data_IF_506621820478
#
_entry.id   IF_506621820478
#
_cell.length_a   1.000
_cell.length_b   1.000
_cell.length_c   1.000
_cell.angle_alpha   90.00
_cell.angle_beta   90.00
_cell.angle_gamma   90.00
#
_symmetry.space_group_name_H-M   'P 1'
#
loop_
_entity.id
_entity.type
_entity.pdbx_description
1 polymer ?
#
# COMPACT_ATOMS: atom_id res chain seq x y z
N UNK A 1 9.63 5.88 -13.93
CA UNK A 1 9.48 4.79 -13.07
C UNK A 1 9.40 4.82 -11.98
N UNK A 2 9.91 5.67 -11.29
CA UNK A 2 9.81 6.05 -9.47
C UNK A 2 8.48 5.34 -9.08
N UNK A 3 7.55 5.80 -9.43
CA UNK A 3 6.34 5.92 -8.68
C UNK A 3 5.91 3.91 -9.08
N UNK A 4 5.84 3.42 -10.42
CA UNK A 4 5.69 2.50 -10.72
C UNK A 4 6.99 1.13 -9.73
N UNK A 5 8.12 1.58 -9.36
CA UNK A 5 9.11 1.07 -8.92
C UNK A 5 8.63 0.85 -7.39
N UNK A 6 8.23 1.80 -6.72
CA UNK A 6 7.74 2.22 -5.23
C UNK A 6 6.26 1.26 -5.11
N UNK A 7 5.90 1.18 -6.01
CA UNK A 7 4.20 0.78 -5.99
C UNK A 7 3.94 -0.95 -6.11
N UNK A 8 5.48 -1.34 -6.81
CA UNK A 8 5.39 -2.72 -7.35
C UNK A 8 5.91 -3.58 -6.03
N UNK A 9 6.35 -3.40 -5.19
CA UNK A 9 7.04 -3.69 -3.75
C UNK A 9 5.91 -3.79 -2.96
N UNK A 10 4.56 -3.06 -3.38
CA UNK A 10 3.43 -3.33 -2.40
C UNK A 10 1.98 -4.08 -2.99
N UNK A 11 2.68 -4.46 -4.20
CA UNK A 11 1.42 -5.20 -4.65
C UNK A 11 0.68 -4.78 -6.30
N UNK A 12 1.29 -3.38 -6.32
CA UNK A 12 0.70 -3.04 -7.64
C UNK A 12 0.55 -4.05 -8.75
N UNK A 13 -0.81 -4.38 -9.37
CA UNK A 13 -1.54 -4.62 -10.65
C UNK A 13 -0.91 -4.42 -11.88
N UNK A 14 -0.56 -5.06 -12.58
CA UNK A 14 0.04 -4.62 -13.96
C UNK A 14 -0.72 -3.08 -14.31
N UNK A 15 -2.28 -3.28 -14.61
CA UNK A 15 -3.15 -2.28 -14.58
C UNK A 15 -3.18 -1.10 -13.65
N UNK A 16 -3.17 -1.31 -12.61
CA UNK A 16 -2.18 0.05 -11.46
C UNK A 16 -0.96 0.45 -12.40
N UNK A 17 0.54 -0.25 -12.27
CA UNK A 17 1.28 0.08 -12.56
C UNK A 17 1.18 1.09 -14.69
N UNK A 18 0.41 0.64 -15.35
CA UNK A 18 0.09 1.20 -16.51
C UNK A 18 -0.02 2.73 -16.39
N UNK A 19 -1.59 2.95 -15.47
CA UNK A 19 -1.91 3.93 -15.01
C UNK A 19 -0.93 5.28 -14.30
N UNK A 20 -0.06 4.83 -13.85
CA UNK A 20 0.80 5.37 -13.63
C UNK A 20 1.82 5.71 -14.45
N UNK A 21 2.42 5.08 -15.14
CA UNK A 21 3.22 5.31 -16.07
C UNK A 21 2.41 6.22 -16.92
N UNK A 22 0.80 5.97 -17.22
CA UNK A 22 0.15 6.57 -18.90
C UNK A 22 -0.02 8.07 -17.81
N UNK A 23 -0.32 8.39 -16.57
CA UNK A 23 -0.20 9.90 -16.45
C UNK A 23 1.02 10.34 -16.09
N UNK A 24 2.14 9.86 -15.77
CA UNK A 24 3.55 10.34 -16.10
C UNK A 24 3.85 10.75 -17.70
N UNK A 25 3.62 10.17 -18.76
CA UNK A 25 3.76 10.54 -20.01
C UNK A 25 2.76 11.62 -20.24
N UNK A 26 1.43 11.67 -19.75
CA UNK A 26 0.48 12.93 -20.28
C UNK A 26 1.01 13.91 -19.44
N UNK A 27 1.62 14.10 -18.37
CA UNK A 27 2.20 15.24 -17.56
C UNK A 27 3.52 15.77 -18.58
N UNK A 28 3.87 15.12 -19.44
CA UNK A 28 5.13 15.42 -20.49
C UNK A 28 4.32 15.77 -21.68
N UNK A 29 3.08 15.69 -21.59
CA UNK A 29 2.59 16.17 -23.48
C UNK A 29 3.53 16.07 -24.62
N UNK A 30 4.01 15.14 -24.61
CA UNK A 30 4.91 15.05 -25.65
C UNK A 30 4.29 13.84 -26.71
N UNK A 31 3.04 13.35 -26.41
CA UNK A 31 1.85 12.20 -26.77
C UNK A 31 0.72 12.74 -26.55
N UNK A 32 0.36 13.01 -27.77
CA UNK A 32 -1.31 13.81 -28.16
C UNK A 32 -2.30 12.58 -29.05
N UNK A 33 -1.85 11.31 -29.42
CA UNK A 33 -2.24 10.51 -29.73
C UNK A 33 -2.89 9.39 -28.87
N UNK A 34 -4.17 9.69 -28.60
CA UNK A 34 -4.21 8.69 -27.05
C UNK A 34 -4.27 6.89 -27.52
N UNK A 35 -4.37 6.69 -28.97
CA UNK A 35 -4.30 4.98 -28.85
C UNK A 35 -2.86 5.14 -28.79
N UNK A 36 -1.76 5.88 -29.38
CA UNK A 36 0.16 5.77 -29.03
C UNK A 36 0.22 5.90 -27.77
N UNK A 37 -0.64 6.76 -27.26
CA UNK A 37 -0.48 6.77 -25.53
C UNK A 37 -0.45 5.52 -25.08
N UNK A 38 -1.46 4.78 -25.35
CA UNK A 38 -1.95 3.53 -24.57
C UNK A 38 -1.25 2.78 -24.75
N UNK A 39 -0.08 2.26 -26.02
CA UNK A 39 0.20 1.43 -26.68
C UNK A 39 1.62 2.05 -25.92
N UNK A 40 2.30 2.66 -26.05
CA UNK A 40 3.54 2.75 -25.17
C UNK A 40 3.44 2.82 -23.73
N UNK A 41 2.10 3.49 -23.29
CA UNK A 41 2.15 3.33 -21.95
C UNK A 41 2.29 1.46 -21.27
N UNK A 42 1.59 0.86 -22.07
CA UNK A 42 1.75 -0.63 -22.12
C UNK A 42 2.66 -1.17 -22.54
N UNK A 43 3.77 -0.84 -23.38
CA UNK A 43 4.93 -1.46 -23.72
C UNK A 43 5.76 -0.92 -22.32
N UNK A 44 5.95 0.56 -22.50
CA UNK A 44 6.97 0.67 -20.88
C UNK A 44 6.27 -0.43 -19.62
N UNK A 45 5.20 -0.31 -19.31
CA UNK A 45 4.81 -1.12 -18.05
C UNK A 45 5.83 -2.27 -17.99
N UNK A 46 5.00 -3.06 -19.47
CA UNK A 46 5.58 -4.66 -19.57
C UNK A 46 7.49 -4.22 -19.32
N UNK A 47 8.23 -3.45 -20.19
CA UNK A 47 9.39 -3.22 -19.77
C UNK A 47 10.13 -3.35 -18.09
N UNK A 48 8.91 -2.47 -17.43
CA UNK A 48 9.36 -1.85 -16.13
C UNK A 48 9.13 -2.95 -15.48
N UNK A 49 7.83 -3.69 -15.27
CA UNK A 49 7.70 -4.79 -14.60
C UNK A 49 8.27 -6.07 -14.58
N UNK A 50 8.93 -6.39 -16.09
CA UNK A 50 9.93 -7.18 -16.29
C UNK A 50 11.44 -7.30 -15.83
N UNK A 51 12.06 -5.71 -15.78
CA UNK A 51 13.14 -5.64 -14.86
C UNK A 51 12.82 -5.46 -13.67
N UNK A 52 12.13 -4.99 -13.20
CA UNK A 52 11.45 -5.17 -11.24
C UNK A 52 11.47 -6.72 -10.96
N UNK A 53 11.23 -7.08 -11.78
CA UNK A 53 11.16 -9.08 -11.78
C UNK A 53 11.97 -9.66 -11.93
N UNK A 54 13.52 -9.32 -12.17
CA UNK A 54 14.70 -9.71 -11.87
C UNK A 54 15.54 -9.44 -10.73
N UNK A 55 15.04 -7.63 -10.42
CA UNK A 55 15.66 -7.14 -9.39
C UNK A 55 15.57 -7.32 -8.19
N UNK A 56 14.27 -7.76 -7.97
CA UNK A 56 13.35 -7.96 -6.24
C UNK A 56 12.78 -9.43 -6.49
N UNK A 57 13.39 -10.48 -6.09
CA UNK A 57 13.19 -11.58 -6.37
C UNK A 57 12.56 -11.97 -4.80
N UNK A 58 13.46 -12.12 -4.32
CA UNK A 58 13.04 -11.98 -2.83
C UNK A 58 11.87 -11.35 -2.06
N UNK A 59 11.83 -9.90 -1.93
CA UNK A 59 10.70 -8.99 -1.52
C UNK A 59 9.82 -9.83 -2.65
N UNK A 60 9.86 -10.09 -3.74
CA UNK A 60 8.59 -10.92 -4.35
C UNK A 60 8.19 -11.98 -3.15
N UNK A 61 9.21 -12.81 -2.97
CA UNK A 61 8.78 -13.90 -2.54
C UNK A 61 8.19 -13.76 -0.74
N UNK A 62 8.35 -12.45 -0.14
CA UNK A 62 7.84 -12.55 1.20
C UNK A 62 6.53 -11.97 0.72
N UNK A 63 5.86 -11.12 -0.37
CA UNK A 63 4.86 -10.79 -0.61
C UNK A 63 4.21 -11.84 -0.81
N UNK A 64 4.28 -12.81 -1.81
CA UNK A 64 4.12 -13.85 -2.01
C UNK A 64 3.17 -14.72 -0.93
N UNK A 65 4.09 -14.92 0.29
CA UNK A 65 4.20 -15.57 1.39
C UNK A 65 2.97 -15.00 2.35
N UNK A 66 3.58 -13.47 2.36
CA UNK A 66 2.21 -12.92 3.11
C UNK A 66 1.01 -12.91 2.89
N UNK A 67 0.95 -12.78 1.24
CA UNK A 67 -0.28 -12.68 0.68
C UNK A 67 -1.32 -14.23 0.77
N UNK A 68 -0.60 -15.67 0.85
CA UNK A 68 -0.44 -16.73 1.38
C UNK A 68 -1.18 -17.15 2.79
N UNK A 69 -0.47 -16.56 3.55
CA UNK A 69 -0.49 -16.21 5.30
C UNK A 69 -2.45 -15.44 5.16
N UNK A 70 -2.38 -14.25 4.75
CA UNK A 70 -3.42 -13.34 4.74
C UNK A 70 -4.81 -14.18 4.03
N UNK A 71 -4.42 -15.15 3.12
CA UNK A 71 -5.54 -15.77 2.51
C UNK A 71 -5.92 -16.53 3.33
N UNK A 72 -5.12 -17.22 4.34
CA UNK A 72 -5.37 -18.84 5.25
C UNK A 72 -6.20 -18.02 6.21
N UNK A 73 -6.17 -17.00 6.46
CA UNK A 73 -6.42 -15.67 7.75
C UNK A 73 -7.81 -15.32 7.64
N UNK A 74 -8.25 -15.15 6.58
CA UNK A 74 -9.26 -14.45 5.98
C UNK A 74 -10.51 -15.62 5.47
N UNK A 75 -10.21 -16.93 4.86
CA UNK A 75 -11.05 -17.76 4.77
C UNK A 75 -11.50 -18.56 6.25
N UNK A 76 -11.02 -18.25 6.94
CA UNK A 76 -11.53 -18.43 8.52
C UNK A 76 -12.29 -17.47 8.95
N UNK A 77 -12.61 -16.64 8.46
CA UNK A 77 -13.30 -15.25 8.94
C UNK A 77 -12.46 -14.40 9.68
N UNK A 78 -11.41 -14.51 9.84
CA UNK A 78 -10.81 -13.52 10.73
C UNK A 78 -9.48 -12.28 10.01
N UNK A 79 -10.02 -11.47 10.80
CA UNK A 79 -8.81 -10.22 10.20
C UNK A 79 -7.00 -10.64 10.30
N UNK A 80 -6.42 -10.20 9.71
CA UNK A 80 -5.01 -10.36 9.56
C UNK A 80 -4.51 -9.38 11.16
N UNK A 81 -3.84 -9.57 12.07
CA UNK A 81 -3.58 -9.51 13.16
C UNK A 81 -2.09 -10.00 13.18
N UNK A 82 -1.36 -8.74 13.53
CA UNK A 82 0.41 -8.63 14.09
C UNK A 82 0.75 -7.60 15.38
N UNK A 83 1.64 -8.36 16.13
CA UNK A 83 2.32 -7.11 16.73
C UNK A 83 3.50 -6.43 15.98
N UNK A 84 3.46 -4.95 16.08
CA UNK A 84 4.87 -4.31 15.52
C UNK A 84 6.13 -4.29 16.56
N UNK A 85 7.28 -4.41 16.12
CA UNK A 85 8.39 -4.24 17.03
C UNK A 85 8.78 -3.67 18.11
N UNK A 86 7.49 -2.20 18.14
CA UNK A 86 7.42 -1.35 19.14
C UNK A 86 6.52 -1.93 19.63
N UNK A 87 6.22 -3.10 19.78
CA UNK A 87 4.98 -3.65 20.71
C UNK A 87 3.00 -3.56 20.34
N UNK A 88 3.10 -2.08 19.24
CA UNK A 88 1.77 -1.80 18.72
C UNK A 88 1.33 -3.21 18.37
N UNK A 89 -0.39 -3.60 18.55
CA UNK A 89 -0.70 -4.43 17.90
C UNK A 89 -1.69 -3.83 16.66
N UNK A 90 -1.54 -4.31 15.61
CA UNK A 90 -2.02 -3.53 14.71
C UNK A 90 -3.17 -4.80 13.67
N UNK A 91 -4.19 -4.46 13.22
CA UNK A 91 -5.32 -5.31 12.89
C UNK A 91 -5.57 -4.45 11.79
N UNK A 92 -5.92 -5.41 10.54
CA UNK A 92 -6.28 -4.74 9.04
C UNK A 92 -7.95 -4.83 9.35
N UNK A 93 -8.36 -3.55 9.17
CA UNK A 93 -10.06 -3.04 9.19
C UNK A 93 -10.99 -4.03 8.48
N UNK A 94 -10.40 -4.94 7.12
CA UNK A 94 -11.35 -4.82 5.69
C UNK A 94 -12.23 -5.67 6.18
N UNK A 95 -13.27 -5.49 6.20
CA UNK A 95 -14.83 -5.67 6.29
C UNK A 95 -15.86 -5.67 4.68
N UNK A 96 -16.49 -7.05 4.58
CA UNK A 96 -17.47 -6.83 3.48
C UNK A 96 -18.43 -5.23 4.20
N UNK A 97 -18.69 -4.46 3.16
CA UNK A 97 -20.40 -3.62 3.72
C UNK A 97 -21.39 -4.31 3.45
N UNK A 98 -22.24 -3.91 4.14
CA UNK A 98 -23.80 -4.25 3.92
C UNK A 98 -24.64 -2.75 3.64
N UNK A 99 -25.40 -2.75 2.63
CA UNK A 99 -26.05 -1.30 2.05
C UNK A 99 -27.08 -1.50 3.37
N UNK A 100 -27.77 -0.27 3.75
CA UNK A 100 -28.94 -0.10 4.41
C UNK A 100 -29.21 0.82 3.72
N UNK A 101 -31.08 0.82 3.61
CA UNK A 101 -32.15 2.02 2.51
C UNK A 101 -32.25 2.26 4.38
N UNK A 102 -32.15 3.52 4.62
CA UNK A 102 -32.90 4.19 5.66
C UNK A 102 -34.08 5.37 5.38
N UNK A 103 -35.30 4.78 5.53
CA UNK A 103 -36.51 5.71 5.14
C UNK A 103 -36.85 6.59 6.06
N UNK A 104 -36.50 7.95 5.60
CA UNK A 104 -36.75 9.16 6.53
C UNK A 104 -38.13 9.92 5.90
N UNK A 105 -38.33 10.93 6.89
CA UNK A 105 -39.55 11.50 6.37
C UNK A 105 -39.36 12.76 5.12
N UNK A 106 -37.94 13.04 4.62
CA UNK A 106 -37.58 13.20 3.61
C UNK A 106 -37.21 12.60 2.13
N UNK A 107 -36.73 11.65 2.97
CA UNK A 107 -36.21 10.96 1.43
C UNK A 107 -36.13 9.28 1.63
N UNK A 108 -34.80 8.53 1.08
CA UNK A 108 -34.36 7.14 1.53
C UNK A 108 -33.06 7.75 1.13
N UNK A 109 -32.70 7.25 2.52
CA UNK A 109 -31.07 7.72 2.55
C UNK A 109 -30.27 5.96 2.14
N UNK A 110 -29.50 5.56 1.62
CA UNK A 110 -28.52 4.32 1.32
C UNK A 110 -27.41 4.73 2.34
N UNK A 111 -27.03 4.25 3.17
CA UNK A 111 -25.80 4.01 4.35
C UNK A 111 -25.07 2.85 3.86
N UNK A 112 -23.23 2.99 4.16
CA UNK A 112 -23.07 1.85 3.76
C UNK A 112 -22.58 1.74 4.95
N UNK A 113 -22.89 0.54 6.13
CA UNK A 113 -22.09 -0.20 7.33
C UNK A 113 -21.16 -1.49 6.96
N UNK A 114 -19.98 -1.21 7.90
CA UNK A 114 -19.28 -2.54 8.14
C UNK A 114 -20.07 -3.91 8.50
N UNK A 115 -20.12 -5.01 7.82
CA UNK A 115 -20.67 -6.06 8.21
C UNK A 115 -19.82 -6.47 8.90
N UNK A 116 -20.00 -7.97 9.22
CA UNK A 116 -18.97 -9.00 9.98
C UNK A 116 -18.27 -9.63 9.11
N UNK A 117 -18.75 -10.11 8.24
CA UNK A 117 -17.89 -11.00 6.88
C UNK A 117 -16.18 -10.02 6.57
N UNK A 118 -15.21 -10.79 6.66
CA UNK A 118 -14.38 -10.15 6.13
C UNK A 118 -14.38 -10.15 4.95
N UNK A 119 -13.26 -9.38 4.10
CA UNK A 119 -12.99 -8.97 2.62
C UNK A 119 -11.84 -9.70 2.36
N UNK A 120 -11.89 -11.11 1.98
CA UNK A 120 -10.39 -11.65 1.89
C UNK A 120 -9.51 -11.20 0.89
N UNK A 121 -10.15 -10.76 -0.12
CA UNK A 121 -9.18 -9.91 -1.91
C UNK A 121 -8.69 -8.89 -0.62
N UNK A 122 -9.63 -7.90 -0.10
CA UNK A 122 -8.73 -6.77 0.54
C UNK A 122 -7.85 -7.30 1.44
N UNK A 123 -8.07 -7.64 2.14
CA UNK A 123 -7.10 -8.35 3.25
C UNK A 123 -5.36 -8.78 2.89
N UNK A 124 -5.57 -10.03 1.65
CA UNK A 124 -4.80 -10.58 1.16
C UNK A 124 -3.78 -9.48 0.37
N UNK A 125 -4.85 -8.53 -0.48
CA UNK A 125 -3.42 -7.40 -1.15
C UNK A 125 -3.48 -6.18 -0.17
N UNK A 126 -3.92 -5.85 0.61
CA UNK A 126 -2.91 -5.05 1.79
C UNK A 126 -2.16 -5.28 2.61
N UNK A 127 -2.55 -6.86 2.90
CA UNK A 127 -0.97 -7.50 4.19
C UNK A 127 0.34 -7.07 3.80
N UNK A 128 0.38 -6.82 2.49
CA UNK A 128 2.21 -6.33 2.10
C UNK A 128 2.33 -5.31 2.43
N UNK A 129 1.74 -4.32 2.31
CA UNK A 129 2.16 -2.78 2.02
C UNK A 129 1.97 -2.49 3.71
N UNK A 130 1.11 -3.08 4.17
CA UNK A 130 0.54 -2.68 5.79
C UNK A 130 1.78 -3.23 6.93
N UNK A 131 2.10 -4.31 6.45
CA UNK A 131 3.12 -4.82 6.67
C UNK A 131 4.30 -3.90 7.29
N UNK A 132 4.71 -3.87 5.57
CA UNK A 132 5.80 -2.93 5.52
C UNK A 132 6.01 -1.35 6.10
N UNK A 133 4.83 -1.10 6.23
CA UNK A 133 4.40 0.13 6.49
C UNK A 133 5.01 0.23 8.31
N UNK A 134 4.08 -0.87 8.45
CA UNK A 134 4.21 -0.85 10.41
C UNK A 134 5.60 -0.89 10.58
N UNK A 135 6.73 -1.68 9.74
CA UNK A 135 8.11 -2.06 10.09
C UNK A 135 8.59 -0.60 9.90
N UNK A 136 8.24 0.32 8.75
CA UNK A 136 9.17 1.45 8.41
C UNK A 136 8.70 2.72 9.39
N UNK A 137 7.41 2.39 10.60
CA UNK A 137 6.99 3.38 11.47
C UNK A 137 7.33 2.76 12.59
N UNK A 138 7.94 1.71 12.56
CA UNK A 138 8.73 1.09 14.28
C UNK A 138 9.65 1.64 14.15
N UNK A 139 10.71 1.59 12.89
CA UNK A 139 12.07 1.93 12.53
C UNK A 139 12.02 3.71 13.30
N UNK A 140 11.07 4.77 12.62
CA UNK A 140 11.13 5.45 12.70
C UNK A 140 11.15 6.13 14.22
N UNK A 141 10.05 5.44 14.71
CA UNK A 141 9.64 5.90 16.26
C UNK A 141 11.29 4.91 17.25
N UNK A 142 11.70 3.82 16.60
CA UNK A 142 12.85 3.61 17.67
C UNK A 142 14.29 4.39 17.38
N UNK A 143 13.88 5.25 16.08
CA UNK A 143 15.05 6.07 15.40
C UNK A 143 15.10 7.56 16.78
N UNK A 144 13.43 8.09 16.43
CA UNK A 144 13.47 8.85 17.59
C UNK A 144 13.56 8.42 18.95
N UNK A 145 13.77 7.48 19.69
CA UNK A 145 14.03 7.16 20.91
C UNK A 145 15.37 7.34 20.79
N UNK A 146 16.66 6.40 19.82
CA UNK A 146 17.72 6.70 20.04
C UNK A 146 18.27 8.65 19.65
N UNK A 147 17.53 9.41 18.92
CA UNK A 147 17.57 10.62 18.43
C UNK A 147 17.75 11.57 20.23
N UNK A 148 16.76 10.97 21.19
CA UNK A 148 16.51 11.90 21.83
C UNK A 148 17.39 11.30 23.26
N UNK A 149 17.70 10.22 23.07
CA UNK A 149 19.00 9.56 24.02
C UNK A 149 20.33 10.27 23.69
N UNK A 150 20.72 10.53 22.29
CA UNK A 150 21.91 11.34 22.34
C UNK A 150 21.56 12.90 22.38
N UNK A 151 20.45 12.91 22.73
CA UNK A 151 20.26 14.73 22.96
C UNK A 151 20.17 15.32 21.57
N UNK A 152 19.54 14.54 20.26
CA UNK A 152 19.14 15.26 19.24
C UNK A 152 17.73 15.95 18.97
N UNK A 153 16.91 16.83 18.26
CA UNK A 153 15.61 17.09 18.06
C UNK A 153 15.33 16.43 16.51
N UNK A 154 14.37 15.33 16.85
CA UNK A 154 14.57 14.72 15.62
C UNK A 154 13.00 14.98 15.40
N UNK A 155 12.98 15.16 14.14
CA UNK A 155 11.08 14.94 13.53
C UNK A 155 11.40 14.46 11.96
N UNK A 156 10.05 13.87 12.17
CA UNK A 156 9.78 12.24 10.96
C UNK A 156 8.92 13.13 10.39
N UNK A 157 9.07 12.74 8.79
CA UNK A 157 7.74 12.68 7.91
C UNK A 157 7.96 11.48 7.02
N UNK A 158 7.14 10.05 8.17
CA UNK A 158 7.39 9.03 7.34
C UNK A 158 8.87 8.59 7.12
N UNK A 159 9.53 8.23 6.01
CA UNK A 159 10.74 7.85 5.63
C UNK A 159 11.70 9.20 5.31
N UNK A 160 11.30 10.41 5.67
CA UNK A 160 12.42 11.27 5.86
C UNK A 160 12.65 12.19 7.67
N UNK A 161 14.12 11.46 7.86
CA UNK A 161 14.42 12.24 8.90
C UNK A 161 15.17 13.11 9.21
N UNK A 162 14.56 14.26 9.64
CA UNK A 162 15.33 15.91 10.39
C UNK A 162 16.00 15.75 11.40
N UNK A 163 17.07 16.46 11.59
CA UNK A 163 17.48 17.44 12.49
C UNK A 163 18.05 18.43 12.51
N UNK A 164 18.71 19.06 13.08
CA UNK A 164 18.89 20.57 13.41
C UNK A 164 20.93 20.77 12.46
N UNK A 165 21.19 21.21 11.46
CA UNK A 165 22.39 21.44 10.74
C UNK A 165 23.42 20.94 11.49
N UNK A 166 23.63 21.52 12.63
CA UNK A 166 24.67 21.15 13.87
C UNK A 166 24.64 19.82 14.62
N UNK A 167 23.46 18.89 14.38
CA UNK A 167 23.32 17.53 15.10
C UNK A 167 23.64 16.30 13.84
#
# INVERSE_FOLDING_TARGET
VKQTVMTSVYGVTYIGARQQITKRLQEKGLITDDKLLYEVSCYATRVTLDALGQMFQSARGIMAWLGDCAKMIASENHPVKWTSPVGLPVVQPYKKYKNYMIRTSLQCLALRREGDAIALQRQKAAFPPNFVHSLDSSHMMMTAIACKKAGLHFAGVHDSFWVHACD
#
